data_IF_848234948663
#
_entry.id   IF_848234948663
#
_cell.length_a   1.000
_cell.length_b   1.000
_cell.length_c   1.000
_cell.angle_alpha   90.00
_cell.angle_beta   90.00
_cell.angle_gamma   90.00
#
_symmetry.space_group_name_H-M   'P 1'
#
loop_
_entity.id
_entity.type
_entity.pdbx_description
1 polymer ?
#
# COMPACT_ATOMS: atom_id res chain seq x y z
N UNK A 1 -3.14 -17.65 16.14
CA UNK A 1 -2.91 -16.88 16.86
C UNK A 1 -4.13 -16.00 17.56
N UNK A 2 -4.36 -15.40 18.42
CA UNK A 2 -5.80 -14.76 19.00
C UNK A 2 -5.77 -13.61 18.43
N UNK A 3 -7.07 -13.07 17.73
CA UNK A 3 -7.54 -11.52 17.21
C UNK A 3 -7.33 -10.79 17.96
N UNK A 4 -7.22 -11.08 19.02
CA UNK A 4 -7.18 -9.73 20.14
C UNK A 4 -5.25 -9.06 20.47
N UNK A 5 -4.65 -10.04 19.71
CA UNK A 5 -3.30 -9.20 19.59
C UNK A 5 -3.04 -8.09 18.29
N UNK A 6 -4.42 -8.00 17.79
CA UNK A 6 -4.94 -6.53 16.91
C UNK A 6 -5.55 -5.75 17.35
N UNK A 7 -5.01 -4.43 17.62
CA UNK A 7 -6.02 -3.23 18.09
C UNK A 7 -6.93 -2.96 16.19
N UNK A 8 -7.27 -3.85 15.76
CA UNK A 8 -8.13 -3.91 14.42
C UNK A 8 -9.45 -3.10 14.85
N UNK A 9 -10.00 -2.13 13.85
CA UNK A 9 -11.28 -1.46 14.72
C UNK A 9 -11.97 -2.76 14.28
N UNK A 10 -13.55 -2.88 14.74
CA UNK A 10 -14.14 -3.80 14.88
C UNK A 10 -14.83 -4.13 13.27
N UNK A 11 -14.71 -3.12 12.26
CA UNK A 11 -15.05 -3.66 11.30
C UNK A 11 -13.38 -4.34 10.22
N UNK A 12 -12.42 -4.29 10.91
CA UNK A 12 -11.13 -4.76 10.54
C UNK A 12 -10.99 -6.00 10.88
N UNK A 13 -11.58 -6.44 11.82
CA UNK A 13 -11.13 -7.77 12.12
C UNK A 13 -12.17 -8.91 10.87
N UNK A 14 -13.13 -8.41 10.34
CA UNK A 14 -13.66 -9.49 9.34
C UNK A 14 -12.77 -9.07 8.43
N UNK A 15 -12.15 -8.16 7.84
CA UNK A 15 -11.18 -8.09 6.92
C UNK A 15 -9.73 -8.61 6.55
N UNK A 16 -9.42 -9.14 8.16
CA UNK A 16 -8.14 -9.96 8.31
C UNK A 16 -7.93 -11.01 7.11
N UNK A 17 -9.03 -12.18 6.50
CA UNK A 17 -8.89 -12.88 5.67
C UNK A 17 -8.41 -12.06 4.33
N UNK A 18 -9.04 -11.30 3.99
CA UNK A 18 -8.87 -9.99 2.81
C UNK A 18 -7.40 -9.45 2.67
N UNK A 19 -7.09 -9.34 3.94
CA UNK A 19 -5.51 -8.38 4.14
C UNK A 19 -4.19 -9.91 3.61
N UNK A 20 -5.27 -11.28 4.46
CA UNK A 20 -4.17 -12.56 3.86
C UNK A 20 -4.03 -12.24 2.45
N UNK A 21 -5.22 -12.11 1.88
CA UNK A 21 -4.92 -12.56 0.06
C UNK A 21 -4.23 -11.20 -0.21
N UNK A 22 -4.64 -10.34 0.10
CA UNK A 22 -3.79 -8.48 -0.25
C UNK A 22 -2.12 -9.22 -0.73
N UNK A 23 -1.74 -9.95 0.99
CA UNK A 23 -0.29 -10.14 1.01
C UNK A 23 -0.04 -11.43 0.18
N UNK A 24 -0.50 -12.85 0.35
CA UNK A 24 -0.56 -13.53 -0.52
C UNK A 24 -0.01 -13.24 -2.15
N UNK A 25 -1.13 -12.53 -2.98
CA UNK A 25 -1.02 -11.59 -3.82
C UNK A 25 0.20 -11.02 -4.12
N UNK A 26 0.46 -9.92 -3.53
CA UNK A 26 1.28 -9.30 -3.48
C UNK A 26 2.75 -10.58 -3.55
N UNK A 27 3.00 -10.69 -2.79
CA UNK A 27 4.14 -12.14 -2.95
C UNK A 27 4.50 -12.69 -3.95
N UNK A 28 3.05 -13.61 -4.16
CA UNK A 28 2.78 -13.96 -5.60
C UNK A 28 3.38 -13.01 -6.65
N UNK A 29 3.16 -11.80 -6.80
CA UNK A 29 3.50 -10.85 -7.78
C UNK A 29 5.37 -10.75 -7.76
N UNK A 30 5.63 -10.23 -6.77
CA UNK A 30 7.09 -10.34 -5.95
C UNK A 30 8.23 -11.76 -6.52
N UNK A 31 7.22 -12.74 -6.35
CA UNK A 31 8.22 -14.14 -6.71
C UNK A 31 8.65 -14.10 -8.59
N UNK A 32 7.19 -13.61 -9.47
CA UNK A 32 7.27 -13.67 -10.47
C UNK A 32 8.19 -12.96 -11.39
N UNK A 33 8.91 -11.55 -10.66
CA UNK A 33 9.68 -10.92 -11.30
C UNK A 33 11.16 -9.95 -10.40
N UNK A 34 12.05 -11.30 -10.95
CA UNK A 34 13.27 -10.57 -9.66
C UNK A 34 13.79 -8.98 -9.82
N UNK A 35 13.32 -8.20 -10.48
CA UNK A 35 13.85 -6.87 -10.55
C UNK A 35 12.73 -5.87 -10.08
N UNK A 36 11.30 -6.69 -9.46
CA UNK A 36 10.67 -5.96 -8.80
C UNK A 36 10.75 -5.74 -6.88
N UNK A 37 10.10 -4.87 -6.72
CA UNK A 37 10.07 -4.59 -5.06
C UNK A 37 8.48 -4.20 -4.46
N UNK A 38 8.26 -5.24 -3.16
CA UNK A 38 7.07 -4.90 -2.75
C UNK A 38 7.12 -3.82 -1.73
N UNK A 39 6.38 -2.85 -1.72
CA UNK A 39 6.04 -1.83 -0.58
C UNK A 39 5.02 -2.08 0.28
N UNK A 40 4.87 -2.20 1.32
CA UNK A 40 4.02 -2.14 2.15
C UNK A 40 4.03 -0.88 2.37
N UNK A 41 2.38 -0.25 2.48
CA UNK A 41 2.56 1.40 3.05
C UNK A 41 1.18 1.93 3.89
N UNK A 42 1.75 2.35 4.83
CA UNK A 42 0.87 2.85 5.73
C UNK A 42 1.25 2.89 6.76
N UNK A 43 0.66 4.13 7.53
CA UNK A 43 1.48 4.49 8.87
C UNK A 43 0.59 4.20 10.12
N UNK A 44 0.95 4.80 11.37
CA UNK A 44 0.03 5.03 12.68
C UNK A 44 -1.22 5.50 12.54
N UNK A 45 -2.18 5.09 11.90
CA UNK A 45 -3.43 5.68 11.54
C UNK A 45 -4.53 6.01 12.86
N UNK A 46 -4.01 5.67 13.86
CA UNK A 46 -4.94 5.03 15.54
C UNK A 46 -4.00 5.01 16.36
N UNK A 47 -4.65 5.90 17.45
CA UNK A 47 -3.61 6.28 18.94
C UNK A 47 -3.85 5.37 19.22
N UNK A 48 -4.26 3.90 18.99
CA UNK A 48 -4.38 2.40 20.16
C UNK A 48 -3.93 1.62 19.70
N UNK A 49 -2.77 1.80 18.63
CA UNK A 49 -2.05 0.84 17.44
C UNK A 49 -1.00 0.89 17.49
N UNK A 50 -0.04 -0.20 17.96
CA UNK A 50 1.58 -0.10 18.69
C UNK A 50 2.53 -0.51 17.70
N UNK A 51 2.12 -0.71 16.08
CA UNK A 51 2.72 -0.59 14.93
C UNK A 51 1.97 -0.13 14.11
N UNK A 52 2.36 -0.20 12.94
CA UNK A 52 2.17 1.00 11.59
C UNK A 52 0.89 -0.38 10.86
N UNK A 53 -0.31 -0.07 9.83
CA UNK A 53 -0.50 -0.64 8.98
C UNK A 53 0.64 -1.37 8.31
N UNK A 54 1.79 -1.27 7.76
CA UNK A 54 2.70 -1.43 6.72
C UNK A 54 3.29 -2.72 7.85
N UNK A 55 3.61 -2.32 8.68
CA UNK A 55 3.97 -3.61 9.64
C UNK A 55 3.49 -4.43 10.00
N UNK A 56 1.98 -4.31 10.15
CA UNK A 56 1.26 -5.36 10.32
C UNK A 56 0.94 -6.27 9.41
N UNK A 57 1.29 -5.62 7.94
CA UNK A 57 1.42 -7.04 6.62
C UNK A 57 2.62 -7.79 7.01
N UNK A 58 3.86 -7.02 7.24
CA UNK A 58 4.89 -7.54 7.54
C UNK A 58 4.62 -8.83 8.51
N UNK A 59 4.14 -8.76 9.67
CA UNK A 59 4.27 -9.25 11.21
C UNK A 59 3.09 -10.55 10.34
N UNK A 60 1.83 -10.53 9.69
CA UNK A 60 1.04 -11.09 9.36
C UNK A 60 1.77 -12.25 8.27
N UNK A 61 2.85 -11.81 7.21
CA UNK A 61 3.52 -12.60 6.61
C UNK A 61 4.21 -13.91 7.50
N UNK A 62 4.79 -13.03 8.40
CA UNK A 62 5.38 -13.84 9.24
C UNK A 62 4.89 -14.73 10.22
N UNK A 63 4.01 -14.36 10.80
CA UNK A 63 3.21 -15.30 11.62
C UNK A 63 2.51 -16.31 10.81
N UNK A 64 2.06 -16.59 9.57
CA UNK A 64 0.95 -17.17 8.73
C UNK A 64 2.31 -17.84 7.85
N UNK A 65 3.50 -17.81 7.90
CA UNK A 65 4.55 -18.92 6.84
C UNK A 65 4.37 -18.62 5.86
N UNK A 66 4.15 -17.67 5.33
CA UNK A 66 3.82 -17.08 3.46
C UNK A 66 5.01 -16.94 2.74
N UNK A 67 6.86 -17.45 3.48
CA UNK A 67 7.58 -17.46 3.02
C UNK A 67 7.84 -18.74 1.97
N UNK A 68 6.68 -19.45 1.80
CA UNK A 68 7.10 -20.90 1.33
C UNK A 68 6.43 -20.84 -0.27
N UNK A 69 6.16 -19.56 -0.92
CA UNK A 69 5.91 -19.17 -2.22
C UNK A 69 6.29 -19.50 -3.43
N UNK A 70 7.59 -20.09 -3.09
CA UNK A 70 8.67 -20.60 -4.24
C UNK A 70 9.05 -22.32 -3.83
N UNK A 71 8.14 -23.12 -3.26
CA UNK A 71 8.20 -24.26 -3.53
C UNK A 71 7.32 -25.17 -4.18
N UNK A 72 7.34 -24.69 -5.53
CA UNK A 72 6.18 -25.02 -6.42
C UNK A 72 7.43 -25.82 -7.38
N UNK A 73 6.81 -27.76 -7.43
CA UNK A 73 6.56 -28.66 -8.78
C UNK A 73 7.99 -29.14 -9.32
N UNK A 74 8.27 -30.37 -8.59
CA UNK A 74 9.19 -31.26 -9.01
C UNK A 74 8.32 -32.83 -8.61
N UNK A 75 7.65 -33.19 -9.21
CA UNK A 75 6.95 -34.62 -9.10
C UNK A 75 7.60 -35.76 -8.91
N UNK A 76 8.44 -35.90 -8.39
CA UNK A 76 9.49 -37.21 -8.31
C UNK A 76 9.79 -38.42 -7.88
N UNK A 77 9.02 -39.40 -7.57
CA UNK A 77 9.01 -40.37 -6.41
C UNK A 77 10.56 -41.13 -6.60
N UNK A 78 10.97 -41.12 -5.10
CA UNK A 78 11.98 -41.79 -4.42
C UNK A 78 13.45 -41.20 -3.89
N UNK A 79 13.45 -42.13 -2.80
CA UNK A 79 15.25 -42.08 -2.18
C UNK A 79 15.67 -40.83 -1.14
N UNK A 80 15.50 -41.48 -0.17
CA UNK A 80 16.29 -40.94 1.66
C UNK A 80 17.66 -41.10 0.80
N UNK A 81 17.87 -39.12 1.23
CA UNK A 81 18.97 -38.79 0.77
C UNK A 81 19.89 -37.96 0.79
N UNK A 82 20.34 -37.48 1.93
CA UNK A 82 21.49 -36.43 2.21
C UNK A 82 20.33 -35.20 2.89
N UNK A 83 20.97 -34.47 3.80
CA UNK A 83 20.63 -33.43 4.15
C UNK A 83 21.07 -32.02 2.90
N UNK A 84 20.84 -31.23 2.42
CA UNK A 84 20.59 -30.46 1.16
C UNK A 84 19.87 -29.45 1.23
N UNK A 85 20.52 -27.75 1.10
CA UNK A 85 19.93 -26.58 0.87
C UNK A 85 18.74 -26.35 1.08
N UNK A 86 18.07 -26.32 2.38
CA UNK A 86 16.90 -25.37 2.84
C UNK A 86 17.70 -23.44 2.95
N UNK A 87 16.86 -22.85 2.16
CA UNK A 87 16.97 -21.79 2.66
C UNK A 87 17.22 -20.30 1.32
N UNK A 88 17.61 -21.08 -0.31
CA UNK A 88 17.48 -19.93 -1.22
C UNK A 88 15.96 -19.50 -1.32
N UNK A 89 15.32 -19.34 -1.44
CA UNK A 89 13.85 -19.29 -2.49
C UNK A 89 13.48 -18.05 -1.61
N UNK A 90 13.18 -18.67 -0.16
CA UNK A 90 12.38 -17.49 0.63
C UNK A 90 13.85 -15.91 1.08
N UNK A 91 14.75 -16.35 0.87
CA UNK A 91 15.83 -14.95 1.67
C UNK A 91 15.66 -13.99 0.60
N UNK A 92 15.38 -13.78 -0.70
CA UNK A 92 15.78 -13.25 -1.59
C UNK A 92 14.11 -12.27 -1.96
N UNK A 93 13.55 -13.06 -1.38
CA UNK A 93 11.99 -12.67 -1.00
C UNK A 93 11.79 -11.23 -0.12
N UNK A 94 12.17 -11.86 1.55
CA UNK A 94 12.20 -10.73 1.79
C UNK A 94 13.50 -9.72 1.70
N UNK A 95 14.41 -9.86 1.43
CA UNK A 95 15.02 -8.90 0.96
C UNK A 95 14.38 -7.44 0.28
N UNK A 96 13.51 -7.94 -0.72
CA UNK A 96 12.98 -6.83 -1.79
C UNK A 96 11.76 -6.60 -0.96
N UNK A 97 11.16 -6.37 0.12
CA UNK A 97 10.02 -6.17 0.60
C UNK A 97 10.60 -4.36 1.61
N UNK A 98 9.64 -3.68 1.13
CA UNK A 98 10.19 -2.56 2.05
C UNK A 98 8.61 -2.07 3.10
N UNK A 99 9.24 -1.63 4.38
CA UNK A 99 7.84 -1.37 5.00
C UNK A 99 8.42 0.33 4.92
N UNK A 100 6.52 0.91 4.36
CA UNK A 100 6.97 2.27 4.37
C UNK A 100 6.07 2.62 5.27
N UNK A 101 5.88 3.58 6.20
CA UNK A 101 5.34 3.85 7.76
C UNK A 101 4.90 5.43 7.87
N UNK A 102 5.37 6.09 6.68
CA UNK A 102 4.72 7.45 6.63
C UNK A 102 3.11 7.53 6.51
N UNK A 103 2.83 6.78 5.53
CA UNK A 103 1.53 7.16 4.66
C UNK A 103 0.28 7.35 5.66
N UNK A 104 -0.52 8.64 5.77
CA UNK A 104 -1.85 8.62 6.39
C UNK A 104 -3.11 8.70 5.13
N UNK A 105 -3.04 8.59 4.44
CA UNK A 105 -3.91 8.05 3.21
C UNK A 105 -3.14 7.42 2.04
N UNK A 106 -4.69 6.77 1.31
CA UNK A 106 -4.15 6.48 0.10
C UNK A 106 -3.05 7.59 -1.38
N UNK A 107 -2.88 8.60 -1.38
CA UNK A 107 -2.29 9.02 -2.10
C UNK A 107 -1.03 9.19 -1.71
N UNK A 108 -0.90 9.53 -0.75
CA UNK A 108 0.66 8.95 0.16
C UNK A 108 1.12 7.84 0.27
N UNK A 109 -0.28 6.37 0.61
CA UNK A 109 0.39 5.35 -0.45
C UNK A 109 1.36 5.09 -1.48
N UNK A 110 1.11 6.03 -2.61
CA UNK A 110 1.39 5.58 -3.96
C UNK A 110 2.69 6.46 -3.60
N UNK A 111 2.88 8.00 -3.30
CA UNK A 111 4.03 8.63 -3.62
C UNK A 111 4.93 8.25 -2.11
N UNK A 112 4.46 7.85 -1.24
CA UNK A 112 5.70 7.12 -0.27
C UNK A 112 6.42 5.75 -0.82
N UNK A 113 5.42 4.90 -1.45
CA UNK A 113 5.59 4.20 -2.28
C UNK A 113 6.98 3.82 -3.42
N UNK A 114 6.27 5.01 -4.02
CA UNK A 114 7.24 5.31 -5.48
C UNK A 114 8.80 6.15 -4.58
N UNK A 115 8.75 6.51 -4.08
CA UNK A 115 10.23 6.82 -3.22
C UNK A 115 10.94 6.17 -2.21
N UNK A 116 10.02 5.27 -1.71
CA UNK A 116 10.80 4.02 -1.30
C UNK A 116 11.75 3.09 -2.35
N UNK A 117 10.80 2.95 -3.25
CA UNK A 117 11.42 2.40 -4.67
C UNK A 117 12.49 3.01 -5.12
N UNK A 118 12.29 4.17 -5.53
CA UNK A 118 13.56 5.10 -6.06
C UNK A 118 14.89 4.95 -5.03
N UNK A 119 14.60 5.56 -3.76
CA UNK A 119 15.58 5.51 -3.12
C UNK A 119 16.37 4.29 -2.58
N UNK A 120 15.43 2.85 -2.79
CA UNK A 120 15.82 1.78 -3.15
C UNK A 120 16.66 1.10 -4.39
N UNK A 121 16.41 1.58 -5.11
CA UNK A 121 17.06 1.15 -6.46
C UNK A 121 17.73 2.51 -7.12
N UNK A 122 17.19 3.89 -7.72
CA UNK A 122 17.86 4.59 -7.88
C UNK A 122 17.71 5.34 -9.14
N UNK A 123 16.40 4.53 -9.56
CA UNK A 123 14.90 4.60 -10.62
C UNK A 123 13.91 4.81 -10.37
N UNK A 124 12.88 5.44 -11.10
CA UNK A 124 11.98 5.25 -10.92
C UNK A 124 11.01 3.89 -11.48
N UNK A 125 9.88 3.28 -10.94
CA UNK A 125 9.43 1.81 -11.36
C UNK A 125 8.69 2.07 -12.82
N UNK A 126 9.21 1.03 -13.59
CA UNK A 126 8.81 0.73 -15.53
C UNK A 126 7.21 0.44 -15.18
N UNK A 127 6.38 -0.35 -14.43
CA UNK A 127 5.46 -0.93 -13.94
C UNK A 127 5.09 -0.87 -12.04
N UNK A 128 3.57 -0.06 -11.57
CA UNK A 128 3.58 -0.45 -10.75
C UNK A 128 2.16 -1.04 -10.85
N UNK A 129 2.14 -2.10 -9.68
CA UNK A 129 1.26 -2.46 -9.48
C UNK A 129 0.30 -2.34 -7.74
N UNK A 130 -0.76 -2.29 -7.89
CA UNK A 130 -1.60 -1.70 -6.83
C UNK A 130 -2.88 -2.87 -6.00
N UNK A 131 -2.26 -3.25 -4.58
CA UNK A 131 -2.99 -4.46 -4.25
C UNK A 131 -3.88 -3.80 -3.38
N UNK A 132 -5.27 -3.85 -3.16
CA UNK A 132 -6.05 -2.99 -2.65
C UNK A 132 -7.32 -3.51 -2.20
N UNK A 133 -8.73 -2.83 -1.50
CA UNK A 133 -9.82 -3.34 -1.85
C UNK A 133 -10.25 -2.92 -2.91
N UNK A 134 -10.97 -3.81 -3.44
CA UNK A 134 -11.46 -3.26 -4.50
C UNK A 134 -12.00 -2.55 -4.81
N UNK A 135 -12.95 -1.85 -3.57
CA UNK A 135 -14.16 -0.81 -3.73
C UNK A 135 -13.22 0.62 -4.29
N UNK A 136 -11.87 0.23 -3.56
CA UNK A 136 -11.21 1.97 -3.67
C UNK A 136 -10.38 2.01 -5.24
N UNK A 137 -10.95 0.98 -6.09
CA UNK A 137 -10.15 1.08 -7.70
C UNK A 137 -10.08 2.19 -8.17
N UNK A 138 -11.64 2.44 -8.13
CA UNK A 138 -12.13 3.54 -9.10
C UNK A 138 -11.47 5.05 -8.83
N UNK A 139 -10.63 5.53 -6.98
CA UNK A 139 -10.28 6.46 -6.73
C UNK A 139 -8.28 6.18 -6.78
N UNK A 140 -8.49 5.07 -6.78
CA UNK A 140 -6.53 5.05 -7.52
C UNK A 140 -6.87 5.17 -8.71
N UNK A 141 -7.42 4.78 -9.78
CA UNK A 141 -7.31 5.37 -11.03
C UNK A 141 -7.84 6.25 -11.79
N UNK A 142 -8.51 6.79 -10.99
CA UNK A 142 -9.43 7.94 -11.30
C UNK A 142 -8.89 8.76 -10.88
N UNK A 143 -8.41 9.36 -9.53
CA UNK A 143 -8.03 10.28 -8.84
C UNK A 143 -6.33 10.56 -8.86
N UNK A 144 -5.90 9.33 -7.61
CA UNK A 144 -4.50 9.16 -7.50
C UNK A 144 -3.45 9.11 -8.50
N UNK A 145 -3.39 7.93 -9.31
CA UNK A 145 -2.62 8.15 -10.80
C UNK A 145 -2.59 9.49 -11.75
N UNK A 146 -3.82 9.80 -11.93
CA UNK A 146 -4.12 11.02 -12.83
C UNK A 146 -2.89 12.44 -12.42
N UNK A 147 -3.61 12.20 -10.77
CA UNK A 147 -2.64 13.46 -9.51
C UNK A 147 -0.94 13.45 -9.83
N UNK A 148 -0.95 12.05 -9.68
CA UNK A 148 0.79 11.71 -9.74
C UNK A 148 1.26 11.92 -10.86
N UNK A 149 0.59 11.86 -11.76
CA UNK A 149 0.67 11.75 -13.63
C UNK A 149 1.34 10.59 -13.93
N UNK A 150 1.18 9.56 -12.93
CA UNK A 150 1.57 8.33 -13.60
C UNK A 150 0.98 7.51 -14.98
N UNK A 151 2.06 6.92 -15.58
CA UNK A 151 1.18 6.86 -17.01
C UNK A 151 0.30 5.05 -16.94
N UNK A 152 -1.24 5.99 -17.09
CA UNK A 152 -2.06 4.65 -16.95
C UNK A 152 -1.87 3.61 -17.68
N UNK A 153 -1.17 3.15 -18.33
CA UNK A 153 -1.11 2.10 -19.31
C UNK A 153 0.61 0.91 -18.61
N UNK A 154 0.74 1.91 -17.76
CA UNK A 154 1.78 1.26 -16.77
C UNK A 154 1.77 1.08 -15.18
N UNK A 155 0.27 0.90 -14.87
CA UNK A 155 -0.25 0.76 -13.85
C UNK A 155 -1.59 -0.39 -13.96
N UNK A 156 -1.54 -1.09 -13.18
CA UNK A 156 -2.42 -2.17 -13.10
C UNK A 156 -2.76 -2.33 -11.21
N UNK A 157 -4.27 -2.31 -11.38
CA UNK A 157 -5.07 -2.02 -10.01
C UNK A 157 -5.56 -3.60 -9.61
N UNK A 158 -5.02 -4.51 -8.77
CA UNK A 158 -5.49 -5.72 -8.52
C UNK A 158 -6.32 -5.19 -6.83
N UNK A 159 -7.78 -5.89 -7.21
CA UNK A 159 -9.37 -4.92 -6.09
C UNK A 159 -9.23 -6.72 -5.66
N UNK A 160 -9.50 -6.57 -4.09
CA UNK A 160 -9.42 -7.83 -4.06
C UNK A 160 -10.85 -7.04 -2.62
N UNK A 161 -12.10 -7.83 -2.34
CA UNK A 161 -13.24 -7.32 -1.59
C UNK A 161 -13.14 -8.36 -0.58
N UNK A 162 -13.52 -8.18 0.76
CA UNK A 162 -14.53 -9.30 1.26
C UNK A 162 -15.18 -9.46 1.17
N UNK A 163 -15.33 -11.06 1.77
CA UNK A 163 -16.47 -11.96 1.38
C UNK A 163 -17.64 -11.47 1.82
N UNK A 164 -18.11 -10.57 2.96
CA UNK A 164 -19.42 -9.91 3.00
C UNK A 164 -19.45 -9.17 1.39
N UNK A 165 -19.14 -8.57 0.46
CA UNK A 165 -19.40 -8.14 -0.39
C UNK A 165 -19.56 -8.85 -1.96
N UNK A 166 -19.22 -10.16 -1.57
CA UNK A 166 -19.38 -11.26 -2.68
C UNK A 166 -20.48 -11.66 -2.80
N UNK A 167 -22.27 -11.28 -3.66
CA UNK A 167 -23.34 -12.24 -3.77
C UNK A 167 -23.31 -13.28 -3.85
N UNK A 168 -22.14 -14.39 -3.77
CA UNK A 168 -21.72 -15.83 -4.47
C UNK A 168 -21.52 -16.01 -2.64
N UNK A 169 -20.81 -15.15 -1.88
CA UNK A 169 -20.39 -15.98 -0.72
C UNK A 169 -21.31 -16.05 0.47
N UNK A 170 -21.37 -17.17 1.03
CA UNK A 170 -22.43 -17.24 2.29
C UNK A 170 -21.88 -15.61 3.63
N UNK A 171 -21.25 -15.21 3.42
CA UNK A 171 -20.81 -14.52 4.36
C UNK A 171 -21.74 -12.84 4.11
N UNK A 172 -21.96 -12.85 2.26
CA UNK A 172 -22.71 -11.80 2.36
C UNK A 172 -24.03 -10.52 3.16
N UNK A 173 -23.44 -9.42 2.90
CA UNK A 173 -24.20 -8.62 3.72
C UNK A 173 -24.44 -7.43 2.85
N UNK A 174 -25.75 -7.19 2.13
CA UNK A 174 -26.18 -6.75 1.28
C UNK A 174 -26.24 -4.69 1.93
N UNK A 175 -26.67 -4.58 3.29
CA UNK A 175 -26.34 -3.53 3.53
C UNK A 175 -25.18 -2.84 3.87
N UNK A 176 -24.05 -3.96 4.36
CA UNK A 176 -22.65 -3.67 5.16
C UNK A 176 -22.13 -2.86 3.80
N UNK A 177 -22.36 -3.98 2.73
CA UNK A 177 -22.07 -3.57 1.13
C UNK A 177 -22.61 -2.39 0.61
N UNK A 178 -23.53 -1.88 1.02
CA UNK A 178 -24.52 -0.53 0.23
C UNK A 178 -23.69 0.48 1.28
N UNK A 179 -23.29 0.44 2.49
CA UNK A 179 -22.81 1.40 3.59
C UNK A 179 -21.41 1.60 3.09
N UNK A 180 -20.81 0.67 3.22
CA UNK A 180 -19.22 0.71 2.06
C UNK A 180 -18.72 1.23 1.01
N UNK A 181 -19.97 0.85 -0.13
CA UNK A 181 -19.43 1.81 -1.14
C UNK A 181 -19.84 3.02 -1.07
N UNK A 182 -21.11 3.53 -0.81
CA UNK A 182 -21.27 4.83 -0.04
C UNK A 182 -20.46 5.77 0.40
N UNK A 183 -19.79 4.95 1.11
CA UNK A 183 -18.86 5.61 2.24
C UNK A 183 -17.69 6.16 1.39
N UNK A 184 -16.81 4.82 0.51
CA UNK A 184 -16.21 5.03 -0.26
C UNK A 184 -16.38 5.76 -1.61
N UNK A 185 -17.55 6.20 -2.06
CA UNK A 185 -18.09 7.34 -2.85
C UNK A 185 -17.84 8.82 -2.41
N UNK A 186 -18.59 9.12 -1.36
CA UNK A 186 -18.64 10.29 -1.23
C UNK A 186 -17.90 11.13 -0.01
N UNK A 187 -16.64 9.88 0.69
CA UNK A 187 -15.94 10.35 1.60
C UNK A 187 -14.38 10.18 1.04
N UNK A 188 -14.22 8.74 0.17
CA UNK A 188 -13.38 8.75 -0.65
C UNK A 188 -13.62 9.55 -2.17
N UNK A 189 -13.67 8.06 -3.34
CA UNK A 189 -13.37 9.58 -4.89
C UNK A 189 -14.26 10.53 -4.40
N UNK A 190 -15.47 11.39 -4.20
CA UNK A 190 -15.82 11.89 -4.64
C UNK A 190 -15.01 13.45 -3.96
N UNK A 191 -14.31 13.33 -2.77
CA UNK A 191 -13.28 14.02 -2.26
C UNK A 191 -12.60 14.31 -2.62
N UNK A 192 -11.72 13.04 -3.34
CA UNK A 192 -10.37 12.83 -3.96
C UNK A 192 -10.63 13.62 -5.49
N UNK A 193 -11.33 13.01 -6.23
CA UNK A 193 -12.22 13.99 -7.14
C UNK A 193 -11.96 15.39 -7.37
N UNK A 194 -12.79 16.41 -6.19
CA UNK A 194 -12.78 17.66 -6.06
C UNK A 194 -11.24 18.65 -5.70
N UNK A 195 -10.26 17.11 -4.94
CA UNK A 195 -9.22 17.66 -4.26
C UNK A 195 -7.96 16.87 -5.09
N UNK A 196 -7.62 16.79 -6.15
CA UNK A 196 -6.97 15.49 -6.39
C UNK A 196 -5.37 15.64 -5.75
N UNK A 197 -5.32 16.87 -5.30
CA UNK A 197 -3.82 16.97 -4.75
C UNK A 197 -3.67 16.72 -3.27
N UNK A 198 -5.25 16.55 -2.92
CA UNK A 198 -5.64 16.57 -0.77
C UNK A 198 -4.99 17.48 -0.45
N UNK A 199 -4.74 18.97 -0.57
CA UNK A 199 -4.05 20.26 -0.39
C UNK A 199 -5.87 20.79 0.58
N UNK A 200 -6.87 20.57 0.07
CA UNK A 200 -7.68 21.34 0.70
C UNK A 200 -8.05 20.40 2.44
N UNK A 201 -9.15 21.49 3.30
CA UNK A 201 -9.02 21.38 4.51
C UNK A 201 -10.30 19.85 4.88
N UNK A 202 -10.94 19.09 3.95
CA UNK A 202 -11.38 18.12 4.63
C UNK A 202 -10.07 17.07 4.03
N UNK A 203 -9.40 16.81 3.31
CA UNK A 203 -8.55 15.72 3.23
C UNK A 203 -6.79 16.16 3.81
N UNK A 204 -6.84 17.12 4.09
CA UNK A 204 -5.71 17.55 5.20
C UNK A 204 -6.35 17.35 6.50
N UNK A 205 -7.55 17.74 6.69
CA UNK A 205 -8.30 17.20 8.23
C UNK A 205 -8.32 15.95 8.82
N UNK A 206 -8.46 15.32 7.61
CA UNK A 206 -7.84 13.53 8.09
C UNK A 206 -6.83 13.34 8.04
N UNK A 207 -5.84 13.85 7.46
CA UNK A 207 -3.93 13.69 7.50
C UNK A 207 -3.77 13.73 9.18
N UNK A 208 -4.52 15.40 9.69
CA UNK A 208 -3.99 16.07 10.84
C UNK A 208 -4.64 15.37 11.77
N UNK A 209 -6.20 14.38 12.01
CA UNK A 209 -6.37 13.79 13.02
C UNK A 209 -5.73 12.32 12.90
N UNK A 210 -5.12 11.48 12.06
CA UNK A 210 -4.40 10.50 12.19
C UNK A 210 -3.00 11.08 12.46
N UNK A 211 -2.60 12.00 12.95
CA UNK A 211 -1.14 12.48 12.87
C UNK A 211 -1.00 12.66 14.57
N UNK A 212 -0.96 11.22 15.35
CA UNK A 212 -0.89 11.54 16.60
C UNK A 212 0.87 11.34 16.70
N UNK A 213 1.72 10.85 15.71
CA UNK A 213 3.28 10.70 16.08
C UNK A 213 4.32 11.91 15.32
N UNK A 214 3.42 12.47 15.22
CA UNK A 214 3.52 14.26 14.10
C UNK A 214 4.97 13.65 13.19
N UNK A 215 4.32 12.58 12.43
CA UNK A 215 5.27 12.22 11.40
C UNK A 215 4.42 13.25 9.74
N UNK A 216 3.49 14.15 10.25
CA UNK A 216 3.40 14.92 8.50
C UNK A 216 4.65 15.83 8.75
N UNK A 217 4.79 16.31 7.27
CA UNK A 217 5.77 17.00 6.59
C UNK A 217 6.24 16.81 5.69
N UNK A 218 8.00 17.18 5.47
CA UNK A 218 8.35 16.73 4.01
C UNK A 218 8.58 15.09 3.63
N UNK A 219 8.54 15.38 2.38
CA UNK A 219 8.92 13.63 1.91
C UNK A 219 10.13 13.04 1.92
N UNK A 220 10.80 14.31 1.71
CA UNK A 220 12.43 14.20 1.33
C UNK A 220 13.41 14.43 2.79
N UNK A 221 14.02 13.53 3.07
CA UNK A 221 15.55 14.13 3.74
C UNK A 221 16.33 15.58 3.62
N UNK A 222 16.19 15.69 2.62
CA UNK A 222 17.09 17.22 1.99
C UNK A 222 16.25 17.43 0.84
N UNK A 223 16.78 18.69 0.81
CA UNK A 223 16.49 19.46 -0.59
C UNK A 223 17.52 18.85 -1.69
N UNK A 224 18.36 18.63 -1.65
CA UNK A 224 19.14 17.57 -2.34
C UNK A 224 18.66 16.23 -2.67
N UNK A 225 18.55 15.85 -2.03
CA UNK A 225 17.73 14.11 -2.56
C UNK A 225 15.86 14.68 -3.21
N UNK A 226 15.04 15.91 -2.70
CA UNK A 226 14.38 16.20 -3.74
C UNK A 226 14.54 16.47 -5.22
N UNK A 227 15.99 17.54 -5.45
CA UNK A 227 16.14 17.73 -6.45
C UNK A 227 17.00 16.74 -7.18
N UNK A 228 17.24 15.76 -6.88
CA UNK A 228 18.00 14.28 -7.73
C UNK A 228 17.00 13.46 -7.19
N UNK A 229 15.53 13.30 -7.35
CA UNK A 229 14.67 12.17 -7.13
C UNK A 229 13.87 13.28 -8.75
N UNK A 230 14.12 14.32 -9.11
CA UNK A 230 12.98 14.91 -9.94
C UNK A 230 11.87 15.29 -9.65
N UNK A 231 11.25 14.77 -8.81
CA UNK A 231 9.71 15.31 -8.47
C UNK A 231 9.50 16.62 -8.31
N UNK A 232 7.98 16.82 -8.70
CA UNK A 232 7.66 18.43 -8.64
C UNK A 232 7.10 18.39 -7.45
N UNK A 233 7.80 18.90 -6.26
CA UNK A 233 7.14 19.23 -5.32
C UNK A 233 7.25 20.90 -4.87
N UNK A 234 6.60 20.70 -3.72
CA UNK A 234 7.65 21.81 -2.89
C UNK A 234 6.33 22.12 -1.34
N UNK A 235 7.03 22.28 -0.22
CA UNK A 235 7.04 22.45 1.11
C UNK A 235 6.05 23.78 0.97
N UNK A 236 4.59 23.23 1.83
CA UNK A 236 3.62 24.89 2.21
C UNK A 236 2.93 24.66 3.41
N UNK A 237 3.34 26.11 3.95
CA UNK A 237 2.77 25.89 4.88
C UNK A 237 1.74 26.53 5.25
N UNK A 238 0.57 25.88 6.12
CA UNK A 238 -0.62 25.83 5.87
C UNK A 238 -1.65 26.33 7.03
N UNK A 239 -0.37 27.16 8.19
CA UNK A 239 -0.99 27.49 9.37
C UNK A 239 -1.30 26.78 10.46
N UNK A 240 -1.34 25.73 10.07
CA UNK A 240 -1.96 24.33 10.73
C UNK A 240 -0.65 23.32 10.70
N UNK A 241 0.31 23.92 10.13
CA UNK A 241 1.76 23.11 10.11
C UNK A 241 2.27 22.85 8.51
N UNK A 242 3.51 21.95 8.31
CA UNK A 242 4.03 22.11 6.79
C UNK A 242 3.47 20.89 6.13
N UNK A 243 3.20 20.29 4.91
CA UNK A 243 3.32 19.45 3.89
C UNK A 243 3.46 20.00 2.74
N UNK A 244 4.47 18.33 2.24
CA UNK A 244 5.11 18.70 1.24
C UNK A 244 3.76 18.11 0.14
N UNK A 245 3.52 18.83 -0.90
CA UNK A 245 2.64 18.60 -2.01
C UNK A 245 3.34 18.49 -3.22
N UNK A 246 2.44 17.39 -4.12
CA UNK A 246 2.99 17.81 -5.68
C UNK A 246 2.33 19.36 -6.04
N UNK A 247 2.81 19.41 -7.71
CA UNK A 247 3.05 21.17 -7.71
C UNK A 247 3.26 20.67 -9.73
N UNK A 248 2.64 21.31 -9.75
CA UNK A 248 2.44 21.52 -11.56
C UNK A 248 3.86 20.89 -12.42
N UNK A 249 3.58 20.71 -13.84
CA UNK A 249 5.05 20.60 -14.73
C UNK A 249 5.14 18.71 -14.65
N UNK A 250 6.25 18.75 -15.43
CA UNK A 250 6.13 17.15 -15.90
C UNK A 250 7.67 16.09 -14.63
N UNK A 251 6.70 15.21 -14.27
CA UNK A 251 7.02 14.95 -13.14
C UNK A 251 8.08 13.49 -13.76
N UNK A 252 8.95 13.09 -12.56
CA UNK A 252 10.04 12.09 -13.18
C UNK A 252 9.96 10.91 -14.12
N UNK A 253 8.64 10.42 -13.78
CA UNK A 253 8.10 9.22 -14.22
C UNK A 253 7.84 9.09 -15.71
N UNK A 254 6.81 10.77 -15.80
CA UNK A 254 5.90 10.96 -17.03
C UNK A 254 7.16 10.88 -18.49
N UNK A 255 6.62 10.22 -19.65
CA UNK A 255 6.96 9.77 -20.81
C UNK A 255 7.43 10.89 -21.40
#
# INVERSE_FOLDING_TARGET
>A
TSPNAWLLSPLQHQEHPTLTTHIHTSLTLLSQDPHSLLVFSGGFTDHRVRISEAASYLALCEDAGFWSINSGSGSGSGEEGEEGEEGKGGKGLKERILIEEKAMDSLQNLVFGLLGFWRRVGVWPEKVMVVSMGFKGGRFLGCHIPALKFPLSRVEFIGINPEYMDPSSPEYDEERTKSVLEGEKSRGYDAWKADMYGTGDVLRGKRISRDYFKTRGVWFESEEERERSGVRSEVRDFGDGVEEVLVGGRQPWED
#
